data_IF_202748128249
#
_entry.id   IF_202748128249
#
_cell.length_a   1.000
_cell.length_b   1.000
_cell.length_c   1.000
_cell.angle_alpha   90.00
_cell.angle_beta   90.00
_cell.angle_gamma   90.00
#
_symmetry.space_group_name_H-M   'P 1'
#
loop_
_entity.id
_entity.type
_entity.pdbx_description
1 polymer ?
#
# COMPACT_ATOMS: atom_id res chain seq x y z
N UNK A 1 -4.46 -17.39 -16.00
CA UNK A 1 -4.34 -16.14 -15.22
C UNK A 1 -3.23 -14.79 -15.70
N UNK A 2 -3.45 -13.87 -16.19
CA UNK A 2 -2.85 -12.92 -16.78
C UNK A 2 -2.24 -12.20 -14.82
N UNK A 3 -0.54 -12.44 -14.83
CA UNK A 3 0.09 -12.41 -14.12
C UNK A 3 0.30 -10.46 -13.66
N UNK A 4 -0.91 -9.87 -14.42
CA UNK A 4 -0.82 -8.13 -14.77
C UNK A 4 -1.85 -7.61 -13.32
N UNK A 5 -1.32 -6.71 -12.84
CA UNK A 5 -1.77 -5.72 -11.62
C UNK A 5 -2.93 -5.31 -12.45
N UNK A 6 -4.72 -5.39 -11.25
CA UNK A 6 -5.58 -4.80 -12.07
C UNK A 6 -6.60 -4.35 -10.66
N UNK A 7 -7.63 -3.79 -11.14
CA UNK A 7 -8.17 -2.58 -10.51
C UNK A 7 -9.77 -2.98 -10.85
N UNK A 8 -10.45 -3.31 -10.41
CA UNK A 8 -11.90 -4.17 -10.78
C UNK A 8 -13.09 -3.37 -9.82
N UNK A 9 -13.59 -2.34 -10.81
CA UNK A 9 -14.65 -1.70 -10.17
C UNK A 9 -16.22 -2.32 -10.29
N UNK A 10 -16.97 -2.61 -9.93
CA UNK A 10 -17.93 -2.74 -10.11
C UNK A 10 -19.34 -1.95 -9.33
N UNK A 11 -20.68 -2.42 -9.57
CA UNK A 11 -21.75 -1.46 -8.86
C UNK A 11 -23.06 -2.60 -9.32
N UNK A 12 -23.56 -2.95 -7.99
CA UNK A 12 -24.13 -3.86 -8.07
C UNK A 12 -26.03 -2.94 -8.79
N UNK A 13 -26.58 -3.87 -9.48
CA UNK A 13 -27.85 -3.16 -9.94
C UNK A 13 -28.43 -3.71 -9.11
N UNK A 14 -28.81 -4.50 -8.31
CA UNK A 14 -29.74 -5.08 -7.00
C UNK A 14 -29.81 -4.54 -6.05
N UNK A 15 -28.70 -3.85 -5.30
CA UNK A 15 -28.05 -3.86 -4.19
C UNK A 15 -27.13 -2.54 -4.79
N UNK A 16 -27.59 -1.34 -3.83
CA UNK A 16 -26.59 0.12 -3.89
C UNK A 16 -25.43 0.03 -3.01
N UNK A 17 -24.63 -1.28 -3.76
CA UNK A 17 -23.28 -1.30 -3.41
C UNK A 17 -22.24 -0.89 -4.12
N UNK A 18 -21.18 -0.88 -4.30
CA UNK A 18 -19.91 -0.36 -5.12
C UNK A 18 -18.90 -1.41 -4.29
N UNK A 19 -18.62 -2.28 -5.43
CA UNK A 19 -17.76 -3.36 -5.45
C UNK A 19 -15.62 -2.50 -5.76
N UNK A 20 -14.90 -2.49 -5.10
CA UNK A 20 -13.71 -2.16 -5.95
C UNK A 20 -12.63 -3.08 -5.66
N UNK A 21 -11.91 -3.87 -6.72
CA UNK A 21 -11.12 -5.18 -5.93
C UNK A 21 -9.86 -4.48 -6.71
N UNK A 22 -8.75 -4.71 -6.06
CA UNK A 22 -6.96 -4.23 -6.23
C UNK A 22 -6.17 -5.42 -6.13
N UNK A 23 -5.60 -6.03 -7.44
CA UNK A 23 -4.36 -6.81 -7.25
C UNK A 23 -3.18 -5.70 -7.82
N UNK A 24 -2.36 -5.00 -6.75
CA UNK A 24 -0.69 -4.76 -6.93
C UNK A 24 0.50 -5.64 -6.83
N UNK A 25 0.62 -6.95 -6.85
CA UNK A 25 1.69 -7.82 -6.28
C UNK A 25 3.15 -7.44 -7.62
N UNK A 26 2.46 -7.26 -8.74
CA UNK A 26 4.14 -6.62 -9.45
C UNK A 26 4.33 -5.17 -9.64
N UNK A 27 3.42 -4.42 -8.92
CA UNK A 27 4.09 -2.81 -8.98
C UNK A 27 4.92 -3.13 -7.50
N UNK A 28 4.20 -3.56 -6.56
CA UNK A 28 4.57 -3.80 -5.10
C UNK A 28 6.28 -4.62 -4.86
N UNK A 29 6.20 -5.28 -5.84
CA UNK A 29 7.50 -6.35 -5.89
C UNK A 29 8.13 -5.19 -7.01
N UNK A 30 7.97 -4.70 -7.32
CA UNK A 30 9.00 -3.37 -8.14
C UNK A 30 9.31 -2.16 -7.24
N UNK A 31 8.19 -1.76 -6.64
CA UNK A 31 8.57 -0.68 -5.97
C UNK A 31 9.53 -1.33 -4.33
N UNK A 32 9.72 -2.13 -3.78
CA UNK A 32 10.10 -3.01 -2.81
C UNK A 32 11.55 -3.06 -3.41
N UNK A 33 11.27 -3.98 -4.09
CA UNK A 33 13.38 -3.80 -5.37
C UNK A 33 13.81 -2.75 -4.66
N UNK A 34 13.06 -1.40 -5.19
CA UNK A 34 13.42 -0.26 -5.29
C UNK A 34 14.22 0.17 -3.85
N UNK A 35 13.47 -0.45 -2.60
CA UNK A 35 13.46 0.37 -1.40
C UNK A 35 14.44 -0.50 -0.89
N UNK A 36 15.14 -1.77 -1.58
CA UNK A 36 15.23 -3.16 -0.72
C UNK A 36 14.79 -3.34 0.28
N UNK A 37 13.11 -3.40 0.92
CA UNK A 37 12.40 -3.86 0.91
C UNK A 37 11.46 -5.41 0.82
N UNK A 38 11.48 -6.14 2.17
CA UNK A 38 11.74 -7.46 2.10
C UNK A 38 10.03 -7.50 3.06
N UNK A 39 9.85 -8.85 3.20
CA UNK A 39 9.16 -9.42 4.25
C UNK A 39 7.83 -8.31 4.58
N UNK A 40 8.25 -8.10 5.89
CA UNK A 40 6.92 -6.99 6.89
C UNK A 40 7.23 -5.24 6.27
N UNK A 41 8.37 -5.14 5.92
CA UNK A 41 8.44 -3.92 5.19
C UNK A 41 8.00 -3.64 3.97
N UNK A 42 7.84 -4.62 3.18
CA UNK A 42 7.28 -4.82 1.53
C UNK A 42 5.43 -4.87 1.82
N UNK A 43 5.51 -5.42 3.17
CA UNK A 43 3.58 -5.82 3.58
C UNK A 43 3.59 -3.97 3.83
N UNK A 44 3.76 -3.78 4.54
CA UNK A 44 3.33 -2.24 5.21
C UNK A 44 3.14 -1.40 4.00
N UNK A 45 4.42 -1.27 3.15
CA UNK A 45 4.16 -0.38 1.86
C UNK A 45 2.99 -1.15 0.91
N UNK A 46 2.79 -2.55 1.06
CA UNK A 46 1.40 -2.82 0.19
C UNK A 46 0.21 -2.92 0.92
N UNK A 47 0.03 -2.49 2.14
CA UNK A 47 -0.99 -2.74 3.00
C UNK A 47 -1.50 -0.69 2.72
N UNK A 48 -0.02 0.01 2.96
CA UNK A 48 -0.96 1.35 2.64
C UNK A 48 -0.88 1.73 1.59
N UNK A 49 -0.18 1.08 -0.04
CA UNK A 49 -0.61 1.56 -1.30
C UNK A 49 -1.97 0.79 -1.44
N UNK A 50 -2.17 -0.22 -0.92
CA UNK A 50 -4.05 -0.62 -1.14
C UNK A 50 -5.25 0.21 -0.32
N UNK A 51 -4.69 0.71 0.75
CA UNK A 51 -5.41 1.64 1.86
C UNK A 51 -5.53 3.12 1.18
N UNK A 52 -4.67 3.52 0.26
CA UNK A 52 -4.46 4.99 -0.38
C UNK A 52 -5.35 4.42 -2.01
N UNK A 53 -5.07 3.30 -2.38
CA UNK A 53 -6.14 3.46 -3.75
C UNK A 53 -7.01 2.86 -3.71
N UNK A 54 -8.26 2.30 -1.74
CA UNK A 54 -9.24 1.86 -2.01
C UNK A 54 -9.77 3.72 -1.76
N UNK A 55 -9.23 4.57 -1.09
CA UNK A 55 -9.02 5.61 -1.01
C UNK A 55 -9.70 6.74 -2.37
N UNK A 56 -8.59 6.82 -2.88
CA UNK A 56 -8.30 7.09 -4.27
C UNK A 56 -9.63 6.77 -5.19
N UNK A 57 -9.83 5.60 -4.99
CA UNK A 57 -10.96 4.94 -6.21
C UNK A 57 -12.15 5.70 -5.73
N UNK A 58 -11.89 6.36 -4.85
CA UNK A 58 -13.44 6.75 -4.41
C UNK A 58 -13.62 8.18 -4.79
N UNK A 59 -12.83 8.91 -5.44
CA UNK A 59 -12.65 10.03 -6.07
C UNK A 59 -13.35 10.32 -7.49
N UNK A 60 -14.34 11.63 -7.36
CA UNK A 60 -15.34 11.76 -8.90
C UNK A 60 -14.10 12.53 -9.85
N UNK A 61 -13.31 12.68 -9.58
CA UNK A 61 -12.56 13.80 -10.67
C UNK A 61 -10.98 13.60 -10.10
N UNK A 62 -10.44 13.52 -11.13
CA UNK A 62 -8.69 13.87 -11.01
C UNK A 62 -7.97 14.21 -9.82
N UNK A 63 -7.41 13.69 -9.46
CA UNK A 63 -6.65 13.74 -8.21
C UNK A 63 -5.59 12.40 -7.24
N UNK A 64 -5.16 13.44 -6.62
CA UNK A 64 -3.96 12.17 -5.81
C UNK A 64 -4.34 11.90 -4.01
N UNK A 65 -4.90 10.92 -3.54
CA UNK A 65 -4.79 10.44 -2.20
C UNK A 65 -3.14 10.28 -1.78
N UNK A 66 -2.74 10.59 -0.94
CA UNK A 66 -1.79 10.64 -0.05
C UNK A 66 -2.33 10.12 1.04
N UNK A 67 -2.04 8.58 1.48
CA UNK A 67 -1.89 7.67 2.77
C UNK A 67 -0.68 7.89 3.61
N UNK A 68 -0.65 8.44 4.80
CA UNK A 68 0.73 8.43 5.57
C UNK A 68 0.62 7.46 6.69
N UNK A 69 1.07 6.91 7.02
CA UNK A 69 0.71 6.21 8.54
C UNK A 69 1.73 6.24 9.22
N UNK A 70 1.90 6.91 10.36
CA UNK A 70 3.23 6.88 11.47
C UNK A 70 3.43 5.90 12.73
N UNK A 71 4.32 5.51 12.85
CA UNK A 71 4.72 4.64 13.92
C UNK A 71 5.76 4.82 14.83
N UNK A 72 5.52 4.46 16.16
CA UNK A 72 6.57 4.70 17.37
C UNK A 72 7.57 3.67 17.82
N UNK A 73 8.25 3.14 16.42
CA UNK A 73 8.67 1.94 16.04
C UNK A 73 10.08 2.13 15.37
N UNK A 74 10.41 0.87 15.19
CA UNK A 74 11.35 0.64 13.68
C UNK A 74 11.13 1.67 12.98
N UNK A 75 10.51 1.63 12.22
CA UNK A 75 9.54 2.32 11.25
C UNK A 75 9.12 3.26 11.43
N UNK A 76 9.42 4.37 11.35
CA UNK A 76 8.82 6.21 11.69
C UNK A 76 7.64 6.06 10.90
N UNK A 77 7.40 5.53 9.51
CA UNK A 77 6.01 6.38 8.75
C UNK A 77 6.10 5.21 7.55
N UNK A 78 4.89 4.57 6.72
CA UNK A 78 5.14 4.40 5.23
C UNK A 78 3.71 5.56 4.69
N UNK A 79 4.25 5.81 3.73
CA UNK A 79 3.54 6.58 2.90
C UNK A 79 2.86 5.96 1.17
N UNK A 80 1.80 6.01 0.80
CA UNK A 80 1.47 6.17 -0.55
C UNK A 80 0.66 7.20 -1.10
N UNK A 81 0.92 8.12 -2.40
CA UNK A 81 0.28 7.92 -3.10
C UNK A 81 -0.35 7.52 -4.24
N UNK A 82 -1.73 7.89 -3.98
CA UNK A 82 -2.20 6.29 -5.81
C UNK A 82 -3.33 7.53 -6.35
N UNK A 83 -3.54 7.45 -7.09
CA UNK A 83 -5.24 7.97 -8.57
C UNK A 83 -5.56 7.27 -8.70
N UNK A 84 -7.12 7.84 -9.39
CA UNK A 84 -7.91 6.61 -9.30
C UNK A 84 -8.20 5.89 -10.67
N UNK A 85 -6.97 6.38 -11.71
CA UNK A 85 -6.49 5.36 -12.67
C UNK A 85 -5.23 4.23 -12.36
N UNK A 86 -4.86 4.05 -10.60
CA UNK A 86 -3.90 3.48 -10.34
C UNK A 86 -2.75 3.31 -10.79
N UNK A 87 -2.50 4.17 -11.00
CA UNK A 87 -0.74 4.99 -10.73
C UNK A 87 -0.63 5.35 -9.14
N UNK A 88 0.32 4.78 -8.90
CA UNK A 88 0.61 4.40 -7.36
C UNK A 88 2.14 4.41 -7.13
N UNK A 89 2.80 5.74 -6.46
CA UNK A 89 3.86 5.25 -5.63
C UNK A 89 3.90 5.15 -4.07
N UNK A 90 4.82 4.88 -3.54
CA UNK A 90 5.21 4.21 -1.95
C UNK A 90 6.91 4.80 -1.68
N UNK A 91 6.54 5.06 -0.27
CA UNK A 91 7.77 5.53 0.32
C UNK A 91 7.77 4.67 1.89
N UNK A 92 9.02 4.44 2.08
CA UNK A 92 9.59 3.81 3.41
C UNK A 92 10.88 4.32 3.61
N UNK A 93 11.39 4.62 5.18
CA UNK A 93 12.01 5.16 4.94
C UNK A 93 13.36 4.30 5.29
N UNK A 94 14.23 4.37 3.96
CA UNK A 94 15.40 3.02 3.78
C UNK A 94 16.00 3.15 4.99
N UNK A 95 17.09 4.55 5.56
CA UNK A 95 17.99 4.32 6.64
C UNK A 95 17.46 3.21 8.10
N UNK A 96 15.89 3.27 8.17
CA UNK A 96 15.28 2.53 9.11
C UNK A 96 15.02 1.25 8.63
N UNK A 97 15.06 0.58 7.63
CA UNK A 97 14.94 -1.00 6.50
C UNK A 97 16.11 -1.35 7.00
N UNK A 98 17.11 -0.30 6.48
CA UNK A 98 18.85 -1.37 6.71
C UNK A 98 18.82 -1.20 7.81
N UNK A 99 18.83 -0.26 9.18
CA UNK A 99 19.30 -0.35 10.41
C UNK A 99 18.78 -1.66 10.62
N UNK A 100 17.58 -2.17 10.43
CA UNK A 100 16.91 -3.48 11.16
C UNK A 100 17.46 -4.83 10.02
N UNK A 101 18.19 -4.39 9.17
CA UNK A 101 18.86 -6.20 8.31
C UNK A 101 17.60 -6.64 7.88
N UNK A 102 18.33 -8.34 8.49
CA UNK A 102 17.27 -9.08 8.32
C UNK A 102 16.36 -9.43 9.26
N UNK A 103 16.63 -8.67 10.40
CA UNK A 103 15.68 -8.58 11.57
C UNK A 103 14.69 -7.70 11.53
N UNK A 104 13.14 -8.06 10.54
CA UNK A 104 12.27 -7.44 10.71
C UNK A 104 11.22 -8.31 11.32
N UNK A 105 11.12 -7.62 12.69
CA UNK A 105 10.29 -8.04 13.40
C UNK A 105 9.01 -7.62 13.55
N UNK A 106 8.09 -8.22 13.33
CA UNK A 106 6.80 -8.30 13.27
C UNK A 106 6.43 -7.95 15.11
N UNK A 107 6.62 -7.14 15.84
CA UNK A 107 6.59 -6.53 17.12
C UNK A 107 5.52 -5.79 16.75
N UNK A 108 4.51 -6.06 17.31
CA UNK A 108 3.55 -5.51 17.71
C UNK A 108 3.35 -5.15 19.07
N UNK A 109 3.14 -4.06 19.48
CA UNK A 109 3.10 -3.74 21.11
C UNK A 109 2.11 -3.94 21.74
N UNK A 110 2.14 -4.62 22.73
CA UNK A 110 0.87 -5.46 23.05
C UNK A 110 0.73 -4.50 24.43
N UNK A 111 0.20 -3.90 24.85
CA UNK A 111 -0.35 -2.93 26.01
C UNK A 111 -1.33 -4.58 26.84
N UNK A 112 -0.37 -4.80 27.40
CA UNK A 112 -2.21 -5.58 28.58
C UNK A 112 -2.50 -4.40 29.76
#
# INVERSE_FOLDING_TARGET
MSKTDRIIRATGKKTPMRLVLVDITETMNIIGKKHNASAYSLKLLAETAIGSLFLSSSLKFQGTVCLKIIFSGDISFVQADTTPQGLIRAMIPQNEIQKNKHFEPALLHQSV
#
